data_IF_552251122055
#
_entry.id   IF_552251122055
#
_cell.length_a   1.000
_cell.length_b   1.000
_cell.length_c   1.000
_cell.angle_alpha   90.00
_cell.angle_beta   90.00
_cell.angle_gamma   90.00
#
_symmetry.space_group_name_H-M   'P 1'
#
loop_
_entity.id
_entity.type
_entity.pdbx_description
1 polymer ?
#
# COMPACT_ATOMS: atom_id res chain seq x y z
N UNK A 1 -1.65 8.16 -8.17
CA UNK A 1 -0.50 7.62 -8.69
C UNK A 1 0.45 8.85 -8.95
N UNK A 2 1.55 8.22 -9.04
CA UNK A 2 3.14 8.96 -8.74
C UNK A 2 2.49 9.81 -10.33
N UNK A 3 3.16 11.01 -10.04
CA UNK A 3 3.78 12.07 -10.97
C UNK A 3 4.91 11.64 -11.89
N UNK A 4 5.51 11.05 -11.23
CA UNK A 4 6.65 10.67 -12.36
C UNK A 4 6.67 9.31 -13.11
N UNK A 5 6.20 8.34 -12.57
CA UNK A 5 4.89 7.58 -13.39
C UNK A 5 4.56 7.90 -15.04
N UNK A 6 3.43 8.86 -14.64
CA UNK A 6 2.85 9.88 -15.26
C UNK A 6 3.78 10.29 -17.30
N UNK A 7 5.01 11.11 -16.61
CA UNK A 7 6.04 11.10 -17.44
C UNK A 7 6.60 10.41 -17.91
N UNK A 8 7.19 9.62 -17.83
CA UNK A 8 7.14 8.33 -18.74
C UNK A 8 6.65 7.77 -19.24
N UNK A 9 5.47 7.70 -18.70
CA UNK A 9 4.10 7.46 -19.69
C UNK A 9 3.77 7.60 -21.03
N UNK A 10 4.31 9.12 -21.19
CA UNK A 10 3.94 10.13 -21.78
C UNK A 10 5.14 10.25 -22.66
N UNK A 11 6.43 9.64 -22.33
CA UNK A 11 7.57 9.90 -23.32
C UNK A 11 7.51 8.47 -24.38
N UNK A 12 6.97 7.29 -23.63
CA UNK A 12 6.52 5.99 -24.58
C UNK A 12 5.60 6.42 -25.69
N UNK A 13 5.08 7.46 -25.46
CA UNK A 13 3.91 8.08 -26.35
C UNK A 13 4.69 8.72 -27.81
N UNK A 14 5.14 10.06 -26.55
CA UNK A 14 5.40 11.24 -27.93
C UNK A 14 6.89 11.02 -27.93
N UNK A 15 7.83 10.79 -27.42
CA UNK A 15 9.28 10.20 -28.01
C UNK A 15 9.71 11.26 -27.19
N UNK A 16 9.42 11.97 -26.00
CA UNK A 16 10.46 12.98 -25.60
C UNK A 16 11.79 13.38 -25.51
N UNK A 17 12.48 13.89 -25.77
CA UNK A 17 13.83 14.18 -25.28
C UNK A 17 14.22 14.44 -23.81
N UNK A 18 14.86 14.31 -23.19
CA UNK A 18 15.54 14.52 -21.25
C UNK A 18 15.25 15.48 -21.15
N UNK A 19 15.54 16.85 -22.26
CA UNK A 19 15.47 18.21 -22.21
C UNK A 19 13.90 18.57 -22.00
N UNK A 20 12.89 17.79 -22.57
CA UNK A 20 12.08 18.29 -22.69
C UNK A 20 10.71 17.91 -21.33
N UNK A 21 11.02 16.19 -20.93
CA UNK A 21 10.94 16.05 -19.89
C UNK A 21 10.81 17.04 -18.72
N UNK A 22 12.46 17.38 -18.22
CA UNK A 22 12.54 18.06 -17.10
C UNK A 22 11.89 19.32 -17.96
N UNK A 23 11.91 19.86 -18.40
CA UNK A 23 11.45 21.30 -18.91
C UNK A 23 9.66 21.21 -18.59
N UNK A 24 9.04 19.96 -18.71
CA UNK A 24 7.45 19.97 -18.98
C UNK A 24 7.27 20.33 -17.34
N UNK A 25 8.39 19.07 -16.70
CA UNK A 25 8.14 18.75 -15.39
C UNK A 25 8.39 19.69 -14.59
N UNK A 26 8.95 21.00 -14.53
CA UNK A 26 9.70 22.46 -14.34
C UNK A 26 7.98 23.04 -14.38
N UNK A 27 7.71 23.43 -15.38
CA UNK A 27 6.07 24.06 -15.75
C UNK A 27 5.20 23.60 -14.84
N UNK A 28 5.04 22.22 -14.39
CA UNK A 28 4.15 21.63 -13.40
C UNK A 28 4.62 21.43 -12.38
N UNK A 29 5.90 22.14 -11.48
CA UNK A 29 5.83 22.42 -9.88
C UNK A 29 5.11 23.62 -9.55
N UNK A 30 4.53 23.34 -8.36
CA UNK A 30 3.83 24.57 -7.82
C UNK A 30 4.41 24.14 -6.32
N UNK A 31 4.14 25.79 -5.42
CA UNK A 31 4.52 26.00 -4.15
C UNK A 31 5.88 25.26 -3.72
N UNK A 32 5.98 24.64 -2.64
CA UNK A 32 6.93 24.00 -2.11
C UNK A 32 8.23 23.63 -3.44
N UNK A 33 7.59 22.55 -4.17
CA UNK A 33 8.58 22.04 -5.38
C UNK A 33 9.63 22.99 -6.15
N UNK A 34 8.45 23.71 -6.40
CA UNK A 34 8.69 25.07 -7.64
C UNK A 34 10.05 25.91 -6.31
N UNK A 35 9.85 26.06 -5.19
CA UNK A 35 10.58 26.64 -4.37
C UNK A 35 11.97 25.93 -3.98
N UNK A 36 11.97 24.98 -4.41
CA UNK A 36 13.02 24.18 -3.99
C UNK A 36 13.97 24.19 -5.73
N UNK A 37 13.70 23.57 -6.34
CA UNK A 37 13.41 23.54 -7.83
C UNK A 37 14.87 24.78 -8.34
N UNK A 38 13.84 26.40 -7.49
CA UNK A 38 14.63 27.70 -7.79
C UNK A 38 16.02 27.76 -6.95
N UNK A 39 16.41 26.64 -6.23
CA UNK A 39 17.44 26.98 -5.47
C UNK A 39 18.81 26.15 -5.87
N UNK A 40 18.35 25.28 -7.05
CA UNK A 40 19.26 24.11 -7.55
C UNK A 40 20.00 24.97 -8.22
N UNK A 41 21.24 25.52 -8.42
CA UNK A 41 22.29 25.99 -8.84
C UNK A 41 22.84 25.17 -10.59
N UNK A 42 22.15 23.85 -10.78
CA UNK A 42 22.32 23.61 -11.98
C UNK A 42 20.97 23.43 -12.25
N UNK A 43 20.99 23.74 -13.52
CA UNK A 43 19.75 22.89 -14.50
C UNK A 43 20.29 22.21 -15.92
N UNK A 44 21.10 21.63 -15.72
CA UNK A 44 21.99 20.75 -16.68
C UNK A 44 21.46 18.99 -16.40
N UNK A 45 21.09 18.92 -15.65
CA UNK A 45 21.15 17.69 -14.86
C UNK A 45 19.74 16.65 -16.20
N UNK A 46 20.24 15.35 -16.01
CA UNK A 46 19.90 14.63 -16.71
C UNK A 46 18.28 14.50 -16.21
N UNK A 47 17.66 13.63 -16.96
CA UNK A 47 16.19 13.33 -16.08
C UNK A 47 15.97 12.51 -15.70
N UNK A 48 17.10 11.69 -15.07
CA UNK A 48 17.62 10.47 -14.23
C UNK A 48 17.93 11.27 -13.10
N UNK A 49 18.99 12.05 -13.30
CA UNK A 49 19.33 12.61 -12.01
C UNK A 49 18.09 13.78 -11.27
N UNK A 50 17.65 14.68 -12.37
CA UNK A 50 16.27 15.45 -11.93
C UNK A 50 15.47 13.99 -10.94
N UNK A 51 15.24 13.05 -11.36
CA UNK A 51 14.20 12.15 -10.41
C UNK A 51 14.41 11.47 -9.43
N UNK A 52 16.19 11.66 -9.20
CA UNK A 52 16.76 11.44 -8.03
C UNK A 52 16.67 12.15 -7.33
N UNK A 53 16.83 13.41 -7.49
CA UNK A 53 16.80 14.84 -7.23
C UNK A 53 15.36 15.33 -6.26
N UNK A 54 14.44 15.07 -7.10
CA UNK A 54 12.95 15.17 -6.74
C UNK A 54 13.07 13.81 -5.69
N UNK A 55 13.15 12.91 -5.86
CA UNK A 55 13.09 12.09 -4.74
C UNK A 55 13.74 12.19 -3.42
N UNK A 56 14.68 12.89 -3.38
CA UNK A 56 15.75 13.46 -2.37
C UNK A 56 15.15 14.20 -1.53
N UNK A 57 14.48 15.56 -2.20
CA UNK A 57 13.91 16.43 -1.73
C UNK A 57 12.62 16.16 -1.41
N UNK A 58 11.87 15.49 -1.89
CA UNK A 58 10.77 15.03 -1.44
C UNK A 58 10.28 13.60 -1.03
N UNK A 59 10.91 12.84 0.12
CA UNK A 59 11.30 11.78 0.43
C UNK A 59 9.57 11.21 0.49
N UNK A 60 9.12 10.40 -0.03
CA UNK A 60 7.89 10.09 0.08
C UNK A 60 7.86 9.67 2.36
N UNK A 61 7.14 10.62 2.85
CA UNK A 61 7.23 9.82 4.26
C UNK A 61 6.34 8.79 4.22
N UNK A 62 7.12 7.87 4.03
CA UNK A 62 6.34 6.77 4.37
C UNK A 62 6.50 5.77 5.94
N UNK A 63 6.66 6.87 6.44
CA UNK A 63 7.00 6.20 7.87
C UNK A 63 6.46 4.45 7.60
N UNK A 64 7.52 4.03 8.05
CA UNK A 64 6.95 2.42 8.01
C UNK A 64 6.64 2.07 9.03
N UNK A 65 6.62 2.35 10.39
CA UNK A 65 6.75 2.37 11.95
C UNK A 65 4.71 2.56 11.71
N UNK A 66 4.42 3.25 10.93
CA UNK A 66 2.74 4.30 11.32
C UNK A 66 2.62 2.87 10.13
N UNK A 67 2.79 2.86 9.31
CA UNK A 67 1.97 1.73 8.09
C UNK A 67 2.37 0.78 8.54
N UNK A 68 3.07 -0.19 9.63
CA UNK A 68 2.94 -0.59 9.98
C UNK A 68 2.35 -1.09 11.02
N UNK A 69 2.17 -0.16 11.61
CA UNK A 69 1.04 -0.12 12.94
C UNK A 69 -0.55 0.19 12.21
N UNK A 70 -0.54 1.05 11.16
CA UNK A 70 -1.65 0.45 10.53
C UNK A 70 -2.49 -0.69 9.99
N UNK A 71 -1.10 -1.63 9.79
CA UNK A 71 -1.75 -2.21 8.76
C UNK A 71 -1.36 -4.00 9.72
N UNK A 72 -1.10 -3.62 10.87
CA UNK A 72 -1.42 -4.99 12.08
C UNK A 72 -2.10 -4.46 12.95
N UNK A 73 -3.03 -3.28 12.97
CA UNK A 73 -3.82 -3.30 13.41
C UNK A 73 -5.54 -3.49 12.89
N UNK A 74 -5.52 -2.99 11.38
CA UNK A 74 -6.71 -3.60 10.72
C UNK A 74 -7.18 -5.23 11.34
N UNK A 75 -8.52 -5.30 11.18
CA UNK A 75 -9.13 -6.45 11.60
C UNK A 75 -10.55 -6.46 10.63
N UNK A 76 -10.30 -7.98 10.05
CA UNK A 76 -11.58 -8.20 9.64
C UNK A 76 -12.87 -7.65 10.33
N UNK A 77 -13.70 -7.13 9.81
CA UNK A 77 -15.05 -6.56 10.44
C UNK A 77 -16.08 -8.06 10.46
N UNK A 78 -16.59 -7.75 11.48
CA UNK A 78 -18.22 -8.95 11.44
C UNK A 78 -19.05 -8.60 10.17
N UNK A 79 -19.13 -7.84 9.32
CA UNK A 79 -20.24 -7.60 8.49
C UNK A 79 -19.36 -7.09 7.10
N UNK A 80 -17.82 -7.20 7.12
CA UNK A 80 -17.34 -7.31 6.16
C UNK A 80 -16.68 -8.36 4.91
N UNK A 81 -17.25 -8.27 3.86
CA UNK A 81 -16.97 -9.90 2.96
C UNK A 81 -15.34 -9.87 3.37
N UNK A 82 -15.29 -11.30 2.90
CA UNK A 82 -14.15 -11.61 3.25
C UNK A 82 -12.79 -10.93 1.95
N UNK A 83 -13.99 -11.05 0.83
CA UNK A 83 -12.40 -10.38 -0.13
C UNK A 83 -12.28 -8.80 -0.30
N UNK A 84 -13.23 -8.15 0.57
CA UNK A 84 -12.88 -6.95 0.90
C UNK A 84 -11.59 -6.64 1.63
N UNK A 85 -12.30 -6.95 2.83
CA UNK A 85 -10.85 -7.78 4.13
C UNK A 85 -9.77 -7.89 3.08
N UNK A 86 -9.44 -8.40 2.18
CA UNK A 86 -8.61 -9.46 1.80
C UNK A 86 -7.58 -8.13 0.82
N UNK A 87 -8.48 -7.41 -0.02
CA UNK A 87 -7.54 -6.15 -0.82
C UNK A 87 -7.81 -4.92 0.22
N UNK A 88 -7.99 -4.36 1.00
CA UNK A 88 -7.70 -3.91 2.17
C UNK A 88 -6.25 -4.05 2.61
N UNK A 89 -6.05 -5.03 3.11
CA UNK A 89 -4.99 -5.38 3.46
C UNK A 89 -3.79 -5.51 2.39
N UNK A 90 -4.46 -5.80 1.62
CA UNK A 90 -2.88 -6.31 0.12
C UNK A 90 -3.05 -4.43 -0.33
N UNK A 91 -3.73 -4.00 -0.81
CA UNK A 91 -3.35 -2.40 -0.87
C UNK A 91 -2.35 -1.64 0.26
N UNK A 92 -2.23 -2.02 1.36
CA UNK A 92 -1.55 -1.34 2.27
C UNK A 92 0.02 -2.22 2.75
N UNK A 93 -0.07 -3.02 2.69
CA UNK A 93 1.33 -3.98 1.81
C UNK A 93 2.23 -3.51 0.84
N UNK A 94 1.57 -3.04 -0.17
CA UNK A 94 1.78 -2.31 -1.32
C UNK A 94 2.93 -0.80 -0.65
N UNK A 95 2.75 -0.59 0.28
CA UNK A 95 3.39 0.54 0.61
C UNK A 95 4.55 0.08 1.83
N UNK A 96 4.29 -0.99 2.40
CA UNK A 96 4.97 -1.65 3.60
C UNK A 96 6.55 -2.40 2.92
N UNK A 97 6.27 -2.47 1.60
CA UNK A 97 7.69 -2.89 0.72
C UNK A 97 7.86 -4.81 1.33
N UNK A 98 7.36 -5.11 1.77
CA UNK A 98 7.23 -6.45 1.91
C UNK A 98 6.52 -7.13 1.21
N UNK A 99 6.70 -9.18 1.28
CA UNK A 99 5.72 -10.03 0.57
C UNK A 99 6.15 -11.28 0.40
N UNK A 100 5.18 -11.88 -0.18
CA UNK A 100 5.21 -13.60 0.65
C UNK A 100 4.91 -14.04 1.48
N UNK A 101 5.80 -14.39 2.34
CA UNK A 101 5.11 -15.00 3.78
C UNK A 101 5.13 -13.92 4.90
N UNK A 102 5.51 -13.15 4.53
CA UNK A 102 5.56 -11.99 5.71
C UNK A 102 4.18 -11.35 5.63
N UNK A 103 3.32 -11.25 4.28
CA UNK A 103 2.68 -10.67 4.03
C UNK A 103 0.87 -11.76 4.30
N UNK A 104 1.18 -13.20 4.20
CA UNK A 104 0.37 -14.23 4.82
C UNK A 104 0.10 -14.06 6.00
N UNK A 105 1.37 -13.62 6.82
CA UNK A 105 1.34 -13.37 8.54
C UNK A 105 0.37 -12.38 8.86
N UNK A 106 0.69 -11.38 8.37
CA UNK A 106 0.09 -10.42 8.55
C UNK A 106 -1.79 -10.61 8.17
N UNK A 107 -1.87 -11.06 6.87
CA UNK A 107 -3.05 -11.05 6.76
C UNK A 107 -4.10 -12.29 7.81
N UNK A 108 -3.11 -13.26 8.02
CA UNK A 108 -3.73 -14.11 9.15
C UNK A 108 -4.09 -13.72 10.54
N UNK A 109 -2.93 -12.58 10.68
CA UNK A 109 -3.25 -11.73 12.11
C UNK A 109 -4.24 -10.84 12.41
N UNK A 110 -4.81 -10.74 11.08
CA UNK A 110 -5.98 -9.45 11.00
C UNK A 110 -7.45 -10.43 11.25
N UNK A 111 -7.71 -11.78 10.56
CA UNK A 111 -8.28 -12.40 10.76
C UNK A 111 -8.96 -12.99 12.32
N UNK A 112 -10.37 -13.20 12.52
CA UNK A 112 -10.58 -13.85 13.58
C UNK A 112 -9.80 -14.65 14.52
N UNK A 113 -10.35 -14.87 15.41
CA UNK A 113 -8.80 -15.85 16.81
C UNK A 113 -9.51 -17.14 16.12
N UNK A 114 -10.40 -17.57 15.97
CA UNK A 114 -11.15 -19.20 16.01
C UNK A 114 -9.91 -19.27 14.34
N UNK A 115 -10.25 -18.50 13.53
CA UNK A 115 -9.68 -18.61 12.04
C UNK A 115 -8.42 -18.86 11.85
N UNK A 116 -7.57 -18.38 13.00
CA UNK A 116 -6.46 -18.30 12.54
C UNK A 116 -5.71 -19.53 12.32
N UNK A 117 -5.69 -20.44 13.42
CA UNK A 117 -5.09 -21.59 13.43
C UNK A 117 -5.04 -22.52 11.79
N UNK A 118 -6.40 -22.38 11.64
CA UNK A 118 -6.78 -23.11 10.33
C UNK A 118 -6.30 -22.33 8.73
N UNK A 119 -6.00 -21.06 9.62
CA UNK A 119 -5.09 -20.09 7.86
C UNK A 119 -3.44 -20.84 8.19
N UNK A 120 -3.16 -20.59 9.23
CA UNK A 120 -1.83 -21.17 9.69
C UNK A 120 -1.80 -22.30 9.08
N UNK A 121 -2.07 -23.13 8.99
CA UNK A 121 -2.20 -24.57 8.74
C UNK A 121 -2.43 -24.92 7.37
N UNK A 122 -2.93 -23.92 6.60
CA UNK A 122 -2.71 -24.06 5.13
C UNK A 122 -1.44 -23.46 4.52
N UNK A 123 -0.43 -23.11 5.54
CA UNK A 123 1.12 -22.89 5.20
C UNK A 123 1.49 -22.51 3.28
N UNK A 124 0.39 -21.41 3.94
CA UNK A 124 0.78 -20.40 1.99
C UNK A 124 1.96 -19.48 1.97
N UNK A 125 2.48 -19.89 0.69
CA UNK A 125 3.54 -18.93 0.29
C UNK A 125 3.27 -18.07 0.27
N UNK A 126 2.10 -17.71 -0.26
CA UNK A 126 1.75 -15.95 -0.42
C UNK A 126 0.26 -15.85 -0.58
N UNK A 127 0.16 -13.97 -0.47
CA UNK A 127 -1.48 -13.85 -0.47
C UNK A 127 -3.11 -14.86 -1.23
N UNK A 128 -2.40 -14.94 -2.27
CA UNK A 128 -3.19 -15.03 -3.51
C UNK A 128 -3.46 -16.92 -3.54
N UNK A 129 -2.57 -17.59 -2.80
CA UNK A 129 -2.39 -19.00 -2.47
C UNK A 129 -3.43 -19.19 -1.29
N UNK A 130 -3.27 -18.25 -0.09
CA UNK A 130 -4.09 -18.08 0.92
C UNK A 130 -5.47 -17.65 0.43
N UNK A 131 -5.55 -16.70 -0.27
CA UNK A 131 -6.64 -16.25 -0.59
C UNK A 131 -7.81 -17.24 -1.13
N UNK A 132 -6.90 -18.35 -2.24
CA UNK A 132 -7.83 -19.52 -3.21
C UNK A 132 -7.85 -20.18 -2.52
N UNK A 133 -7.22 -20.84 -1.34
CA UNK A 133 -7.46 -21.85 -0.55
C UNK A 133 -7.84 -21.41 0.49
N UNK A 134 -7.95 -20.66 1.47
CA UNK A 134 -8.92 -20.54 2.11
C UNK A 134 -9.69 -19.68 2.18
N UNK A 135 -9.85 -18.75 1.70
CA UNK A 135 -10.43 -17.17 2.29
C UNK A 135 -11.97 -17.11 1.65
N UNK A 136 -12.07 -17.54 -0.06
CA UNK A 136 -12.90 -17.47 -0.86
C UNK A 136 -14.07 -18.76 -0.47
N UNK A 137 -13.46 -19.70 0.58
CA UNK A 137 -14.49 -20.43 1.54
C UNK A 137 -15.54 -19.92 2.08
N UNK A 138 -15.13 -18.50 2.53
CA UNK A 138 -15.54 -17.76 3.61
C UNK A 138 -16.05 -16.23 3.47
N UNK A 139 -16.36 -16.08 2.19
CA UNK A 139 -16.75 -15.01 1.54
C UNK A 139 -18.23 -14.53 2.38
N UNK A 140 -18.85 -15.79 2.98
CA UNK A 140 -20.16 -15.15 3.91
C UNK A 140 -19.95 -14.77 5.31
N UNK A 141 -18.54 -15.34 5.67
CA UNK A 141 -18.06 -15.32 7.12
C UNK A 141 -18.52 -14.51 8.01
N UNK A 142 -19.35 -14.15 9.03
CA UNK A 142 -20.14 -13.05 9.75
C UNK A 142 -19.62 -13.56 11.14
N UNK A 143 -18.65 -12.46 11.64
CA UNK A 143 -18.07 -13.23 13.27
C UNK A 143 -19.05 -13.41 13.84
N UNK A 144 -19.25 -13.80 15.24
CA UNK A 144 -20.20 -14.02 15.48
C UNK A 144 -20.17 -12.87 16.55
N UNK A 145 -21.35 -11.89 16.63
CA UNK A 145 -21.22 -10.59 17.79
C UNK A 145 -21.43 -10.93 18.81
N UNK A 146 -20.56 -11.23 19.95
CA UNK A 146 -20.29 -11.51 21.24
C UNK A 146 -22.13 -10.92 22.12
N UNK A 147 -23.10 -11.93 22.35
CA UNK A 147 -23.81 -11.39 22.69
C UNK A 147 -23.47 -10.71 24.35
N UNK A 148 -23.86 -10.20 24.50
CA UNK A 148 -23.51 -9.06 25.58
C UNK A 148 -24.08 -10.03 26.85
N UNK A 149 -23.53 -10.50 27.44
CA UNK A 149 -24.01 -10.76 28.86
C UNK A 149 -25.52 -10.20 29.27
N UNK A 150 -26.37 -10.32 29.27
CA UNK A 150 -27.19 -9.79 30.07
C UNK A 150 -27.52 -10.63 31.19
N UNK A 151 -26.56 -10.29 32.57
CA UNK A 151 -26.54 -10.15 34.05
C UNK A 151 -26.89 -8.98 34.69
N UNK A 152 -28.38 -8.63 34.87
CA UNK A 152 -28.95 -7.76 35.76
C UNK A 152 -30.02 -8.94 35.25
N UNK A 153 -30.07 -9.57 37.09
CA UNK A 153 -30.04 -9.16 38.35
C UNK A 153 -31.52 -8.42 38.81
N UNK A 154 -32.13 -9.51 39.24
CA UNK A 154 -33.23 -9.44 40.27
C UNK A 154 -33.99 -11.00 40.82
#
# INVERSE_FOLDING_TARGET
MDRLSMIDQLDEVYGWSEYEKSYFMQIKLRGSAKAWFNKLDDFSCSWREWKANLRQAFPRQNDLAVSLEELVAIRKLPTEKMITYYHTKLALYGQCGFLGEKAVSCIIRGLPEELRANAYACSCATPEALYSGFLTGLEGYQTPVAAGNSRRGD
#
